data_IF_641130886077
#
_entry.id   IF_641130886077
#
_cell.length_a   1.000
_cell.length_b   1.000
_cell.length_c   1.000
_cell.angle_alpha   90.00
_cell.angle_beta   90.00
_cell.angle_gamma   90.00
#
_symmetry.space_group_name_H-M   'P 1'
#
loop_
_entity.id
_entity.type
_entity.pdbx_description
1 polymer ?
#
# COMPACT_ATOMS: atom_id res chain seq x y z
N UNK A 1 18.96 6.94 -4.88
CA UNK A 1 18.37 5.40 -4.52
C UNK A 1 17.63 5.50 -3.86
N UNK A 2 17.21 3.48 -4.02
CA UNK A 2 15.72 3.14 -4.06
C UNK A 2 15.85 2.84 -2.21
N UNK A 3 14.86 3.22 -1.82
CA UNK A 3 14.93 2.83 -0.16
C UNK A 3 13.30 2.00 0.11
N UNK A 4 13.23 1.31 0.93
CA UNK A 4 11.85 0.95 1.37
C UNK A 4 11.82 0.41 2.65
N UNK A 5 10.63 0.86 3.67
CA UNK A 5 10.96 0.65 5.07
C UNK A 5 9.69 0.88 5.82
N UNK A 6 9.21 0.13 6.94
CA UNK A 6 8.24 0.04 7.94
C UNK A 6 7.92 1.21 8.23
N UNK A 7 7.09 2.25 8.11
CA UNK A 7 6.74 3.56 8.37
C UNK A 7 6.06 3.77 9.56
N UNK A 8 4.82 3.75 9.54
CA UNK A 8 4.31 3.80 11.08
C UNK A 8 3.47 2.55 11.29
N UNK A 9 2.83 2.36 12.37
CA UNK A 9 1.58 1.97 12.64
C UNK A 9 0.12 2.81 12.40
N UNK A 10 -0.56 2.68 11.78
CA UNK A 10 -2.03 3.55 11.68
C UNK A 10 -2.82 3.24 12.49
N UNK A 11 -3.94 3.59 12.21
CA UNK A 11 -5.46 3.60 12.93
C UNK A 11 -6.00 2.42 12.28
N UNK A 12 -5.80 1.77 11.30
CA UNK A 12 -6.25 0.31 11.09
C UNK A 12 -5.25 0.02 9.53
N UNK A 13 -4.09 0.42 9.41
CA UNK A 13 -2.78 -0.13 8.69
C UNK A 13 -1.36 -0.13 9.16
N UNK A 14 -0.66 -1.05 8.41
CA UNK A 14 0.63 -1.28 8.57
C UNK A 14 1.10 -0.53 7.40
N UNK A 15 1.77 0.85 7.67
CA UNK A 15 2.48 1.52 6.11
C UNK A 15 3.72 1.53 6.19
N UNK A 16 3.78 0.83 5.05
CA UNK A 16 5.12 1.00 4.22
C UNK A 16 5.28 2.45 3.59
N UNK A 17 6.67 2.74 3.39
CA UNK A 17 7.05 3.93 2.02
C UNK A 17 8.28 3.73 0.90
N UNK A 18 8.20 3.38 -0.03
CA UNK A 18 8.43 3.20 -1.00
C UNK A 18 9.18 4.50 -1.45
N UNK A 19 10.87 4.83 -1.13
CA UNK A 19 10.91 5.58 -1.90
C UNK A 19 11.72 5.65 -3.21
N UNK A 20 11.69 6.21 -4.52
CA UNK A 20 12.55 5.99 -5.45
C UNK A 20 12.30 7.15 -6.54
N UNK A 21 13.14 6.88 -7.37
CA UNK A 21 13.04 7.95 -8.70
C UNK A 21 13.45 7.27 -10.07
N UNK A 22 12.64 8.01 -10.86
CA UNK A 22 12.66 7.07 -12.22
C UNK A 22 13.81 8.24 -13.30
N UNK A 23 14.52 7.51 -14.20
CA UNK A 23 15.11 8.21 -15.28
C UNK A 23 14.43 8.84 -16.29
N UNK A 24 13.08 8.31 -16.12
CA UNK A 24 11.56 8.38 -17.59
C UNK A 24 11.00 10.26 -17.01
N UNK A 25 11.28 11.24 -17.53
CA UNK A 25 10.43 12.62 -17.11
C UNK A 25 9.39 12.72 -18.29
N UNK A 26 9.14 11.59 -19.03
CA UNK A 26 7.94 12.08 -19.76
C UNK A 26 6.68 11.63 -19.03
N UNK A 27 6.10 12.43 -18.62
CA UNK A 27 4.52 11.95 -18.09
C UNK A 27 3.60 10.86 -17.68
N UNK A 28 3.64 10.69 -19.20
CA UNK A 28 2.20 9.40 -19.23
C UNK A 28 3.44 7.85 -19.50
N UNK A 29 4.93 7.83 -19.73
CA UNK A 29 5.67 7.09 -19.69
C UNK A 29 5.79 6.43 -17.82
N UNK A 30 5.86 7.76 -17.42
CA UNK A 30 5.94 7.47 -16.12
C UNK A 30 5.01 7.01 -14.89
N UNK A 31 3.93 7.56 -15.45
CA UNK A 31 2.67 6.89 -15.00
C UNK A 31 1.89 5.45 -14.83
N UNK A 32 2.91 5.15 -16.47
CA UNK A 32 2.42 3.92 -17.10
C UNK A 32 3.22 3.13 -16.38
N UNK A 33 4.67 2.91 -15.81
CA UNK A 33 5.33 2.40 -15.23
C UNK A 33 5.22 2.75 -13.86
N UNK A 34 4.60 3.75 -13.40
CA UNK A 34 4.73 3.50 -12.06
C UNK A 34 3.11 2.91 -11.17
N UNK A 35 2.00 2.99 -12.43
CA UNK A 35 1.10 1.67 -11.79
C UNK A 35 1.47 0.45 -12.28
N UNK A 36 1.95 0.07 -12.90
CA UNK A 36 2.72 -1.53 -13.12
C UNK A 36 3.66 -1.92 -11.65
N UNK A 37 4.45 -1.05 -11.41
CA UNK A 37 4.98 -1.15 -10.27
C UNK A 37 4.46 -1.33 -8.85
N UNK A 38 3.10 -0.39 -8.83
CA UNK A 38 2.26 -0.25 -7.75
C UNK A 38 1.39 -1.70 -7.78
N UNK A 39 1.03 -2.31 -8.82
CA UNK A 39 0.05 -3.65 -9.14
C UNK A 39 1.31 -4.63 -8.80
N UNK A 40 2.64 -4.91 -9.26
CA UNK A 40 3.56 -5.57 -8.76
C UNK A 40 3.38 -5.89 -6.79
N UNK A 41 3.67 -4.59 -6.63
CA UNK A 41 3.77 -4.71 -5.09
C UNK A 41 2.19 -5.00 -4.73
N UNK A 42 1.47 -5.18 -5.03
CA UNK A 42 0.14 -5.62 -4.74
C UNK A 42 -0.09 -7.44 -4.82
N UNK A 43 0.33 -7.98 -6.06
CA UNK A 43 1.03 -9.30 -6.06
C UNK A 43 1.93 -9.99 -5.07
N UNK A 44 3.04 -9.08 -5.23
CA UNK A 44 3.70 -9.33 -3.52
C UNK A 44 3.37 -9.78 -2.26
N UNK A 45 2.58 -8.69 -2.16
CA UNK A 45 1.71 -8.63 -0.61
C UNK A 45 0.69 -10.23 -0.45
N UNK A 46 -0.21 -10.21 -1.61
CA UNK A 46 -1.13 -10.70 -2.13
C UNK A 46 -0.32 -12.56 -1.64
N UNK A 47 0.89 -12.41 -2.46
CA UNK A 47 2.13 -14.08 -2.53
C UNK A 47 2.17 -14.37 -1.21
N UNK A 48 2.27 -13.65 -0.04
CA UNK A 48 2.88 -13.61 1.58
C UNK A 48 1.66 -13.30 2.13
N UNK A 49 0.44 -13.67 1.78
CA UNK A 49 -0.59 -13.83 2.48
C UNK A 49 -1.08 -12.52 3.12
N UNK A 50 -0.57 -11.75 3.09
CA UNK A 50 -1.37 -10.33 3.53
C UNK A 50 -2.17 -9.73 2.50
N UNK A 51 -2.38 -8.76 2.94
CA UNK A 51 -3.97 -7.81 2.13
C UNK A 51 -3.52 -6.59 2.65
N UNK A 52 -3.84 -5.06 1.09
CA UNK A 52 -3.99 -4.41 1.24
C UNK A 52 -5.24 -3.72 2.27
N UNK A 53 -4.98 -2.88 3.65
CA UNK A 53 -5.29 -2.58 4.30
C UNK A 53 -7.00 -1.52 4.17
N UNK A 54 -8.37 -2.14 3.83
CA UNK A 54 -9.19 -1.08 4.09
C UNK A 54 -9.22 -0.59 5.73
N UNK A 55 -9.97 0.85 5.89
CA UNK A 55 -10.41 1.21 6.97
C UNK A 55 -10.92 0.30 7.56
N UNK A 56 -10.70 0.10 9.27
CA UNK A 56 -11.25 -1.07 9.74
C UNK A 56 -12.20 -0.25 11.17
N UNK A 57 -13.08 -0.66 11.44
CA UNK A 57 -13.39 -0.40 12.98
C UNK A 57 -14.05 -1.45 13.65
N UNK A 58 -14.24 -1.88 14.74
CA UNK A 58 -15.05 -2.52 16.14
C UNK A 58 -16.56 -1.89 15.97
N UNK A 59 -17.14 -2.79 16.14
CA UNK A 59 -18.47 -2.45 16.40
C UNK A 59 -18.92 -2.76 17.75
N UNK A 60 -19.16 -2.74 18.85
CA UNK A 60 -19.88 -2.86 20.02
C UNK A 60 -21.53 -2.63 19.73
N UNK A 61 -22.28 -3.72 19.48
CA UNK A 61 -23.34 -4.33 19.15
C UNK A 61 -23.79 -4.51 20.57
N UNK A 62 -25.23 -3.42 21.66
CA UNK A 62 -25.95 -3.92 22.50
C UNK A 62 -27.57 -4.84 21.99
N UNK A 63 -27.62 -6.19 22.31
CA UNK A 63 -28.84 -6.32 22.26
C UNK A 63 -30.14 -5.49 22.77
N UNK A 64 -30.93 -5.43 21.59
CA UNK A 64 -32.49 -4.78 22.15
C UNK A 64 -33.04 -5.59 23.10
N UNK A 65 -33.39 -4.86 23.93
CA UNK A 65 -34.57 -5.54 25.11
C UNK A 65 -35.77 -6.01 24.57
#
# INVERSE_FOLDING_TARGET
>A
PCRVYFDLFNASSLDFVIWAFSTITEGAEFKRIKGKLLLDVADIIADHGAEIAYPTQTLHIQKPE
#
